data_IF_200637628840
#
_entry.id   IF_200637628840
#
_cell.length_a   1.000
_cell.length_b   1.000
_cell.length_c   1.000
_cell.angle_alpha   90.00
_cell.angle_beta   90.00
_cell.angle_gamma   90.00
#
_symmetry.space_group_name_H-M   'P 1'
#
loop_
_entity.id
_entity.type
_entity.pdbx_description
1 polymer ?
#
# COMPACT_ATOMS: atom_id res chain seq x y z
N UNK A 1 16.73 -10.54 6.35
CA UNK A 1 16.67 -9.17 5.47
C UNK A 1 16.49 -9.41 4.30
N UNK A 2 15.83 -8.42 3.64
CA UNK A 2 14.86 -8.80 2.25
C UNK A 2 15.33 -7.29 1.88
N UNK A 3 15.10 -6.67 0.18
CA UNK A 3 15.78 -5.95 -0.41
C UNK A 3 14.15 -5.30 -0.74
N UNK A 4 13.28 -4.30 -0.42
CA UNK A 4 12.43 -3.81 -0.75
C UNK A 4 12.54 -2.87 -1.61
N UNK A 5 12.18 -2.30 -2.97
CA UNK A 5 12.15 -1.50 -3.82
C UNK A 5 10.37 -0.43 -3.66
N UNK A 6 10.75 0.60 -3.23
CA UNK A 6 9.18 1.95 -3.37
C UNK A 6 9.54 2.54 -4.40
N UNK A 7 8.40 2.41 -5.41
CA UNK A 7 8.17 3.51 -6.13
C UNK A 7 7.42 4.56 -5.99
N UNK A 8 7.91 5.68 -5.92
CA UNK A 8 7.40 6.73 -4.98
C UNK A 8 8.29 7.53 -3.68
N UNK A 9 8.52 8.87 -3.78
CA UNK A 9 9.14 9.03 -2.68
C UNK A 9 9.02 10.14 -1.72
N UNK A 10 7.13 10.48 -2.00
CA UNK A 10 6.26 11.12 -1.14
C UNK A 10 5.71 10.65 0.42
N UNK A 11 5.10 11.22 0.86
CA UNK A 11 4.48 11.20 2.58
C UNK A 11 4.58 9.45 2.89
N UNK A 12 3.97 8.67 2.12
CA UNK A 12 3.28 7.07 2.11
C UNK A 12 4.70 6.19 1.84
N UNK A 13 5.18 6.61 0.70
CA UNK A 13 6.59 6.21 0.51
C UNK A 13 7.86 6.08 1.69
N UNK A 14 7.61 7.56 2.10
CA UNK A 14 8.56 7.91 3.07
C UNK A 14 8.61 6.93 4.13
N UNK A 15 6.92 7.25 5.32
CA UNK A 15 6.57 6.69 5.86
C UNK A 15 6.36 4.96 5.80
N UNK A 16 6.66 4.11 4.85
CA UNK A 16 6.21 3.02 4.48
C UNK A 16 7.78 2.14 4.45
N UNK A 17 8.73 3.39 3.99
CA UNK A 17 10.23 2.97 4.31
C UNK A 17 10.90 2.77 5.72
N UNK A 18 10.56 3.47 6.62
CA UNK A 18 10.80 3.99 7.60
C UNK A 18 10.31 2.18 8.59
N UNK A 19 9.11 2.01 7.98
CA UNK A 19 8.48 0.66 8.84
C UNK A 19 10.00 -0.39 8.72
N UNK A 20 9.71 -0.70 6.93
CA UNK A 20 11.01 -1.38 6.79
C UNK A 20 12.21 -1.50 7.47
N UNK A 21 13.01 -0.30 7.07
CA UNK A 21 14.20 -0.14 7.85
C UNK A 21 13.98 -0.24 9.20
N UNK A 22 13.45 0.54 9.81
CA UNK A 22 13.42 -0.33 11.34
C UNK A 22 13.08 -1.63 11.43
N UNK A 23 12.58 -2.59 10.95
CA UNK A 23 12.45 -4.22 10.73
C UNK A 23 13.72 -4.79 10.29
N UNK A 24 15.03 -3.68 9.60
CA UNK A 24 16.23 -3.90 9.71
C UNK A 24 16.03 -4.60 8.08
N UNK A 25 15.50 -4.39 7.18
CA UNK A 25 15.55 -4.34 5.46
C UNK A 25 16.00 -3.56 4.83
N UNK A 26 16.57 -3.35 3.83
CA UNK A 26 17.04 -2.61 2.96
C UNK A 26 15.83 -2.19 1.92
N UNK A 27 16.10 -0.55 2.02
CA UNK A 27 15.20 0.11 1.04
C UNK A 27 15.41 0.78 0.23
N UNK A 28 15.11 0.53 -1.38
CA UNK A 28 15.59 1.89 -2.35
C UNK A 28 14.24 1.83 -2.70
N UNK A 29 14.29 3.35 -3.07
CA UNK A 29 13.61 4.61 -4.00
C UNK A 29 13.65 4.59 -5.25
N UNK A 30 12.92 4.20 -6.41
CA UNK A 30 12.56 4.68 -7.32
C UNK A 30 11.31 5.88 -7.98
N UNK A 31 12.47 6.82 -8.75
CA UNK A 31 11.36 8.09 -8.89
C UNK A 31 11.12 8.13 -10.24
N UNK A 32 11.16 9.43 -10.77
CA UNK A 32 11.17 9.66 -11.78
C UNK A 32 11.72 8.73 -13.24
N UNK A 33 13.22 9.17 -12.63
CA UNK A 33 14.05 8.06 -13.80
C UNK A 33 13.72 6.96 -14.23
N UNK A 34 12.92 5.87 -13.05
CA UNK A 34 12.36 4.60 -13.02
C UNK A 34 13.68 3.64 -12.78
N UNK A 35 13.47 2.41 -12.72
CA UNK A 35 14.46 1.15 -12.37
C UNK A 35 15.69 1.48 -12.65
N UNK A 36 16.94 1.92 -11.57
CA UNK A 36 18.07 1.75 -12.25
C UNK A 36 19.10 0.59 -11.96
N UNK A 37 18.54 -0.29 -11.27
CA UNK A 37 18.76 -1.49 -10.80
C UNK A 37 18.31 -2.49 -10.79
N UNK A 38 18.11 -3.82 -10.36
CA UNK A 38 17.27 -4.61 -10.62
C UNK A 38 16.25 -4.45 -9.14
N UNK A 39 15.24 -4.91 -9.22
CA UNK A 39 13.97 -4.64 -8.11
C UNK A 39 14.00 -5.73 -6.76
N UNK A 40 14.07 -4.93 -5.52
CA UNK A 40 13.94 -6.34 -4.82
C UNK A 40 13.28 -7.16 -4.74
N UNK A 41 12.74 -8.30 -3.72
CA UNK A 41 11.82 -8.77 -3.76
C UNK A 41 10.46 -8.37 -3.11
N UNK A 42 10.03 -7.63 -2.53
CA UNK A 42 9.18 -6.95 -2.42
C UNK A 42 9.02 -5.58 -3.04
N UNK A 43 8.19 -5.26 -3.92
CA UNK A 43 7.98 -3.80 -4.95
C UNK A 43 6.40 -3.12 -3.85
N UNK A 44 6.92 -1.80 -3.85
CA UNK A 44 5.64 -1.21 -3.02
C UNK A 44 5.18 -0.13 -4.03
N UNK A 45 4.26 0.29 -4.32
CA UNK A 45 3.96 1.25 -5.48
C UNK A 45 2.76 2.24 -4.83
N UNK A 46 3.86 3.35 -4.26
CA UNK A 46 3.48 4.20 -3.34
C UNK A 46 3.67 5.59 -4.54
N UNK A 47 2.69 5.32 -5.10
CA UNK A 47 2.22 6.40 -6.40
C UNK A 47 0.88 7.01 -6.74
N UNK A 48 0.31 8.24 -6.76
CA UNK A 48 -0.41 8.38 -7.41
C UNK A 48 -1.30 6.65 -8.40
N UNK A 49 -2.64 5.97 -8.42
CA UNK A 49 -3.53 5.11 -9.38
C UNK A 49 -2.90 5.53 -11.06
N UNK A 50 -3.35 6.53 -11.24
CA UNK A 50 -3.54 7.08 -12.87
C UNK A 50 -2.03 6.81 -13.00
N UNK A 51 -0.65 6.67 -12.41
CA UNK A 51 1.06 6.75 -12.89
C UNK A 51 0.78 5.06 -12.63
N UNK A 52 0.33 4.32 -12.13
CA UNK A 52 0.33 2.38 -11.64
C UNK A 52 0.35 1.99 -13.39
N UNK A 53 -0.41 2.25 -14.27
CA UNK A 53 -0.42 1.57 -15.88
C UNK A 53 0.52 1.77 -16.05
N UNK A 54 1.09 2.56 -16.48
CA UNK A 54 2.55 3.18 -17.19
C UNK A 54 4.10 2.34 -16.10
N UNK A 55 4.21 2.63 -14.82
CA UNK A 55 5.15 2.09 -14.10
C UNK A 55 5.26 0.45 -14.41
N UNK A 56 4.00 0.00 -14.68
CA UNK A 56 3.98 -1.63 -14.24
C UNK A 56 4.30 -1.98 -16.12
N UNK A 57 3.72 -1.32 -17.24
CA UNK A 57 4.25 -1.66 -18.54
C UNK A 57 5.76 -1.97 -18.67
N UNK A 58 6.50 -1.05 -18.28
CA UNK A 58 8.15 -0.23 -18.41
C UNK A 58 8.88 -1.48 -17.50
N UNK A 59 8.21 -2.09 -16.52
CA UNK A 59 8.71 -2.79 -15.20
C UNK A 59 8.49 -4.02 -15.53
N UNK A 60 7.35 -4.66 -16.87
CA UNK A 60 6.75 -5.66 -16.39
C UNK A 60 8.18 -7.18 -15.76
N UNK A 61 9.42 -7.40 -17.20
CA UNK A 61 10.18 -8.43 -16.31
C UNK A 61 10.36 -8.48 -15.36
N UNK A 62 10.98 -7.07 -14.85
CA UNK A 62 11.74 -6.85 -13.27
C UNK A 62 10.47 -7.37 -12.38
N UNK A 63 9.43 -7.06 -12.87
CA UNK A 63 8.18 -7.58 -11.32
C UNK A 63 7.95 -8.85 -11.32
N UNK A 64 8.06 -9.63 -12.54
CA UNK A 64 7.70 -11.25 -12.42
C UNK A 64 8.09 -11.68 -11.28
N UNK A 65 6.95 -12.93 -10.24
CA UNK A 65 7.36 -13.19 -9.53
C UNK A 65 7.73 -12.52 -8.12
N UNK A 66 7.68 -11.22 -8.25
CA UNK A 66 7.40 -10.27 -6.70
C UNK A 66 6.80 -10.07 -6.30
N UNK A 67 6.71 -9.55 -4.85
CA UNK A 67 5.38 -9.17 -4.05
C UNK A 67 5.20 -7.71 -4.43
N UNK A 68 4.00 -7.57 -4.99
CA UNK A 68 3.80 -6.14 -5.68
C UNK A 68 2.71 -5.57 -4.63
N UNK A 69 3.44 -4.78 -3.82
CA UNK A 69 2.21 -3.72 -2.90
C UNK A 69 1.90 -2.74 -3.12
N UNK A 70 0.09 -3.09 -3.24
CA UNK A 70 -0.55 -1.67 -4.23
C UNK A 70 -0.55 -1.35 -2.69
N UNK A 71 -0.78 0.18 -2.36
CA UNK A 71 -1.28 1.06 -0.90
C UNK A 71 -2.54 2.13 -1.93
N UNK A 72 -2.62 2.08 -2.89
CA UNK A 72 -3.12 3.27 -4.12
C UNK A 72 -4.66 2.83 -3.02
N UNK A 73 -5.42 4.14 -3.64
CA UNK A 73 -7.09 4.65 -3.49
C UNK A 73 -7.27 5.57 -4.98
N UNK A 74 -7.71 4.64 -5.63
CA UNK A 74 -8.09 5.54 -7.09
C UNK A 74 -9.53 6.22 -6.65
N UNK A 75 -8.75 7.37 -5.84
CA UNK A 75 -9.67 8.57 -5.72
C UNK A 75 -9.61 9.52 -6.94
N UNK A 76 -10.47 9.74 -7.59
CA UNK A 76 -10.79 11.62 -8.45
C UNK A 76 -10.27 12.19 -7.38
N UNK A 77 -9.19 13.04 -7.93
CA UNK A 77 -8.33 13.79 -7.37
C UNK A 77 -9.17 15.28 -7.78
N UNK A 78 -10.16 15.59 -8.83
CA UNK A 78 -10.38 16.48 -9.28
C UNK A 78 -12.06 16.89 -8.29
N UNK A 79 -12.25 15.86 -7.69
CA UNK A 79 -13.87 16.36 -6.94
C UNK A 79 -13.33 15.80 -5.60
N UNK A 80 -12.65 14.55 -5.61
CA UNK A 80 -12.62 14.13 -3.86
C UNK A 80 -13.78 13.48 -3.86
N UNK A 81 -14.28 12.62 -4.80
CA UNK A 81 -15.74 12.34 -4.16
C UNK A 81 -16.14 10.89 -5.18
N UNK A 82 -15.58 10.54 -6.19
CA UNK A 82 -15.44 9.21 -6.83
C UNK A 82 -14.09 8.20 -6.77
N UNK A 83 -14.32 7.01 -7.06
CA UNK A 83 -13.13 6.05 -7.24
C UNK A 83 -13.07 6.16 -8.64
N UNK A 84 -11.80 5.77 -9.35
CA UNK A 84 -11.43 5.46 -10.88
C UNK A 84 -11.82 4.21 -11.38
N UNK A 85 -11.82 3.14 -10.65
CA UNK A 85 -12.08 1.93 -11.05
C UNK A 85 -13.38 1.65 -11.32
N UNK A 86 -13.46 0.63 -12.22
CA UNK A 86 -15.10 -0.02 -12.28
C UNK A 86 -15.73 -0.29 -11.13
N UNK A 87 -17.04 -0.43 -11.23
CA UNK A 87 -17.83 -0.52 -10.34
C UNK A 87 -17.80 -2.26 -9.73
N UNK A 88 -16.97 -2.66 -8.83
CA UNK A 88 -17.26 -4.40 -8.50
C UNK A 88 -15.87 -4.40 -8.50
N UNK A 89 -14.83 -3.33 -8.81
CA UNK A 89 -13.64 -3.91 -8.77
C UNK A 89 -12.80 -3.44 -8.04
N UNK A 90 -11.66 -3.49 -8.34
CA UNK A 90 -10.66 -2.81 -7.02
C UNK A 90 -9.00 -2.06 -7.62
N UNK A 91 -8.70 -1.33 -7.38
CA UNK A 91 -7.42 -0.81 -8.47
C UNK A 91 -6.30 -2.35 -8.12
N UNK A 92 -6.19 -2.81 -6.98
CA UNK A 92 -5.68 -3.98 -6.52
C UNK A 92 -5.94 -5.17 -7.59
N UNK A 93 -7.14 -4.97 -7.99
CA UNK A 93 -7.39 -6.49 -8.86
C UNK A 93 -7.45 -5.93 -10.42
N UNK A 94 -7.37 -4.27 -10.55
CA UNK A 94 -6.79 -3.72 -12.08
C UNK A 94 -5.45 -4.27 -11.94
N UNK A 95 -4.80 -3.97 -10.90
CA UNK A 95 -3.47 -4.43 -11.13
C UNK A 95 -2.76 -5.93 -11.51
N UNK A 96 -3.57 -6.67 -10.69
CA UNK A 96 -3.82 -8.43 -11.05
C UNK A 96 -4.12 -8.56 -12.67
N UNK A 97 -4.75 -7.96 -13.03
CA UNK A 97 -4.93 -7.82 -13.98
C UNK A 97 -3.89 -7.79 -15.54
N UNK A 98 -3.07 -6.61 -15.25
CA UNK A 98 -2.19 -6.28 -15.92
C UNK A 98 -0.88 -6.32 -15.59
N UNK A 99 -0.89 -7.73 -14.96
CA UNK A 99 0.32 -8.15 -14.41
C UNK A 99 0.21 -9.57 -13.69
N UNK A 100 -0.05 -10.27 -14.45
CA UNK A 100 -0.32 -11.66 -13.87
C UNK A 100 0.44 -12.98 -13.06
N UNK A 101 1.88 -12.07 -13.34
CA UNK A 101 3.22 -12.80 -13.39
C UNK A 101 3.75 -12.24 -11.34
N UNK A 102 2.85 -11.38 -11.06
CA UNK A 102 2.94 -10.88 -9.92
C UNK A 102 2.52 -11.21 -9.08
N UNK A 103 2.50 -11.06 -7.83
CA UNK A 103 2.21 -11.51 -6.33
C UNK A 103 1.39 -10.55 -5.63
N UNK A 104 0.46 -10.50 -6.28
CA UNK A 104 -0.37 -8.65 -5.60
C UNK A 104 -0.64 -8.97 -4.43
N UNK A 105 -0.26 -7.98 -3.47
CA UNK A 105 -1.09 -7.47 -2.24
C UNK A 105 -1.37 -6.24 -2.10
N UNK A 106 -2.74 -5.68 -1.67
CA UNK A 106 -3.14 -4.91 -0.75
C UNK A 106 -2.80 -4.50 0.52
N UNK A 107 -2.01 -3.68 0.56
CA UNK A 107 -2.06 -3.06 1.83
C UNK A 107 -1.59 -1.58 2.26
N UNK A 108 -1.56 -1.18 3.08
CA UNK A 108 -1.42 0.25 3.77
C UNK A 108 -2.29 1.39 3.19
N UNK A 109 -3.43 1.22 2.32
CA UNK A 109 -4.15 2.04 1.71
C UNK A 109 -5.40 2.58 2.60
N UNK A 110 -5.69 2.34 4.05
CA UNK A 110 -6.46 2.25 4.87
C UNK A 110 -5.95 3.07 6.23
N UNK A 111 -4.60 3.50 6.30
CA UNK A 111 -3.70 4.21 6.73
C UNK A 111 -3.63 5.44 6.58
N UNK A 112 -2.85 6.45 7.34
CA UNK A 112 -2.59 8.30 6.56
C UNK A 112 -0.67 7.85 7.10
N UNK A 113 -0.03 8.32 6.18
CA UNK A 113 1.41 8.29 6.63
C UNK A 113 1.83 8.70 7.75
N UNK A 114 1.26 10.04 8.16
CA UNK A 114 1.35 10.10 10.04
C UNK A 114 0.72 9.04 11.07
N UNK A 115 0.01 8.36 10.47
CA UNK A 115 -0.21 6.93 11.56
C UNK A 115 0.42 5.94 11.76
N UNK A 116 1.54 5.76 10.28
CA UNK A 116 2.48 4.45 9.97
C UNK A 116 3.48 4.86 10.47
N UNK A 117 3.96 6.19 10.55
CA UNK A 117 5.63 6.65 11.21
C UNK A 117 5.14 6.92 12.28
N UNK A 118 4.33 7.31 13.02
CA UNK A 118 4.13 7.06 14.66
C UNK A 118 3.80 5.79 15.29
N UNK A 119 3.62 4.74 14.04
CA UNK A 119 2.61 3.60 14.51
C UNK A 119 1.60 3.37 15.24
N UNK A 120 0.66 4.71 15.82
CA UNK A 120 -0.12 4.84 15.99
C UNK A 120 -1.33 5.63 15.72
N UNK A 121 -2.26 5.16 15.58
CA UNK A 121 -3.78 5.71 15.70
C UNK A 121 -3.96 7.19 16.99
N UNK A 122 -4.01 7.93 16.01
CA UNK A 122 -4.22 9.43 17.35
C UNK A 122 -3.46 9.51 18.34
N UNK A 123 -2.48 9.07 18.94
CA UNK A 123 -1.74 8.69 19.76
C UNK A 123 -2.04 7.67 21.03
N UNK A 124 -3.15 6.75 20.20
CA UNK A 124 -3.82 5.82 21.01
C UNK A 124 -3.53 4.60 20.91
N UNK A 125 -4.36 4.05 19.66
CA UNK A 125 -3.75 2.71 19.17
C UNK A 125 -3.01 2.38 18.26
N UNK A 126 -2.17 1.47 18.40
CA UNK A 126 -1.45 0.52 17.90
C UNK A 126 -2.04 0.47 16.29
N UNK A 127 -1.21 1.17 15.14
CA UNK A 127 -1.12 1.47 13.45
C UNK A 127 -1.50 -0.51 13.56
N UNK A 128 -2.80 -0.44 12.59
CA UNK A 128 -3.31 -1.67 11.93
C UNK A 128 -3.24 -2.15 10.50
N UNK A 129 -2.04 -2.97 9.93
CA UNK A 129 -1.89 -2.84 8.51
C UNK A 129 -2.89 -3.85 8.05
N UNK A 130 -3.99 -3.86 7.11
CA UNK A 130 -5.10 -4.87 6.45
C UNK A 130 -4.57 -5.18 5.47
N UNK A 131 -4.04 -6.58 5.20
CA UNK A 131 -3.81 -6.90 3.80
C UNK A 131 -4.77 -8.02 3.25
N UNK A 132 -5.05 -7.80 2.20
CA UNK A 132 -5.49 -8.90 0.71
C UNK A 132 -4.65 -8.91 -0.17
N UNK A 133 -5.03 -10.48 -0.50
CA UNK A 133 -4.46 -10.92 -1.49
C UNK A 133 -4.64 -13.05 -1.60
N UNK A 134 -4.49 -13.19 -3.44
CA UNK A 134 -5.19 -14.50 -3.03
C UNK A 134 -3.78 -15.05 -3.07
N UNK A 135 -3.03 -14.82 -2.62
CA UNK A 135 -1.72 -15.33 -2.32
C UNK A 135 -1.24 -14.95 -0.69
N UNK A 136 -1.75 -16.31 -0.13
CA UNK A 136 -1.57 -16.45 1.14
C UNK A 136 0.14 -16.31 1.86
N UNK A 137 1.05 -17.05 0.98
CA UNK A 137 2.64 -16.57 1.25
C UNK A 137 2.72 -15.37 1.13
N UNK A 138 2.84 -14.77 0.31
CA UNK A 138 3.01 -13.14 0.26
C UNK A 138 2.28 -12.98 1.37
N UNK A 139 1.35 -12.66 1.44
CA UNK A 139 0.71 -12.23 2.98
C UNK A 139 1.43 -12.05 3.44
N UNK A 140 1.51 -13.37 4.46
CA UNK A 140 2.22 -13.95 5.68
C UNK A 140 3.76 -13.68 5.35
N UNK A 141 4.26 -13.29 4.49
CA UNK A 141 5.95 -12.44 4.14
C UNK A 141 5.66 -10.96 4.86
N UNK A 142 4.73 -10.39 3.73
CA UNK A 142 4.72 -8.92 4.09
C UNK A 142 4.24 -8.44 5.44
N UNK A 143 3.64 -9.45 6.18
CA UNK A 143 2.84 -9.16 7.21
C UNK A 143 4.11 -9.70 8.37
N UNK A 144 4.68 -10.32 8.11
CA UNK A 144 6.02 -10.34 8.97
C UNK A 144 6.95 -9.30 9.38
N UNK A 145 7.40 -9.09 8.26
CA UNK A 145 8.04 -7.89 7.53
C UNK A 145 7.69 -6.52 8.11
N UNK A 146 6.52 -6.14 8.35
CA UNK A 146 5.65 -4.77 8.98
C UNK A 146 5.39 -5.20 10.47
N UNK A 147 5.14 -6.46 11.00
CA UNK A 147 5.36 -6.51 12.46
C UNK A 147 6.84 -6.43 12.98
N UNK A 148 7.33 -6.66 12.24
CA UNK A 148 9.36 -6.78 12.53
C UNK A 148 9.56 -5.16 12.13
N UNK A 149 9.02 -4.22 11.55
CA UNK A 149 8.87 -2.75 11.47
C UNK A 149 8.06 -1.86 12.84
N UNK A 150 7.25 -3.01 13.76
CA UNK A 150 6.64 -2.30 14.63
C UNK A 150 5.06 -1.87 14.40
N UNK A 151 4.30 -2.22 13.35
CA UNK A 151 2.92 -2.36 13.58
C UNK A 151 2.56 -3.61 13.54
N UNK A 152 1.46 -3.45 13.74
CA UNK A 152 0.00 -4.92 13.73
C UNK A 152 -0.29 -4.54 12.27
N UNK A 153 -0.67 -5.97 11.85
CA UNK A 153 -1.15 -6.55 10.68
C UNK A 153 -2.51 -7.79 11.32
N UNK A 154 -3.10 -7.59 9.94
CA UNK A 154 -4.50 -8.49 9.81
C UNK A 154 -5.04 -8.53 8.40
N UNK A 155 -5.02 -10.27 8.21
CA UNK A 155 -5.62 -10.47 6.97
C UNK A 155 -7.08 -10.50 7.16
N UNK A 156 -7.46 -9.21 6.10
CA UNK A 156 -8.87 -9.46 5.71
C UNK A 156 -9.29 -9.70 4.21
N UNK A 157 -8.34 -11.41 3.75
CA UNK A 157 -8.83 -12.07 3.38
C UNK A 157 -8.17 -12.02 1.39
N UNK A 158 -8.85 -12.75 0.92
CA UNK A 158 -8.73 -12.79 -0.46
C UNK A 158 -8.67 -11.42 -1.04
N UNK A 159 -7.70 -11.01 -2.68
CA UNK A 159 -8.07 -10.08 -3.14
C UNK A 159 -9.04 -9.36 -3.55
N UNK A 160 -9.81 -9.29 -3.83
CA UNK A 160 -11.21 -9.14 -3.49
C UNK A 160 -11.88 -8.15 -2.52
N UNK A 161 -11.17 -8.56 -1.07
CA UNK A 161 -11.54 -7.80 -0.32
C UNK A 161 -10.63 -6.22 -0.54
N UNK A 162 -10.02 -5.70 -1.27
CA UNK A 162 -9.50 -4.82 -1.98
C UNK A 162 -10.45 -3.63 -1.73
N UNK A 163 -11.78 -3.98 -2.90
CA UNK A 163 -12.20 -3.04 -2.44
C UNK A 163 -13.43 -2.78 -1.31
N UNK A 164 -13.37 -3.34 -0.11
CA UNK A 164 -14.23 -2.85 0.79
C UNK A 164 -12.69 -2.01 1.52
N UNK A 165 -11.20 -2.25 1.20
CA UNK A 165 -10.45 -1.74 2.14
C UNK A 165 -10.12 -0.15 1.20
N UNK A 166 -9.99 0.05 -0.17
CA UNK A 166 -9.92 1.19 -1.18
C UNK A 166 -11.51 2.24 -0.21
N UNK A 167 -12.70 1.32 -0.66
CA UNK A 167 -13.66 2.29 0.50
C UNK A 167 -13.58 2.94 1.44
N UNK A 168 -12.97 1.78 2.58
CA UNK A 168 -12.64 2.49 3.94
C UNK A 168 -11.48 3.70 3.74
N UNK A 169 -10.73 3.42 2.60
CA UNK A 169 -9.11 4.53 2.67
C UNK A 169 -10.09 5.77 1.79
N UNK A 170 -11.20 5.67 1.03
CA UNK A 170 -11.53 6.32 -0.14
C UNK A 170 -12.24 7.40 1.06
N UNK A 171 -13.03 6.95 1.97
CA UNK A 171 -13.86 6.96 3.32
C UNK A 171 -12.64 8.36 4.48
N UNK A 172 -12.02 7.59 5.14
CA UNK A 172 -11.10 8.45 5.41
C UNK A 172 -10.22 9.33 5.54
N UNK A 173 -10.43 9.34 3.59
CA UNK A 173 -9.63 10.44 2.89
C UNK A 173 -10.77 11.63 2.77
N UNK A 174 -11.49 11.51 2.58
CA UNK A 174 -12.87 12.14 2.17
C UNK A 174 -13.32 13.32 3.50
N UNK A 175 -12.83 12.38 4.85
CA UNK A 175 -13.50 13.16 6.06
C UNK A 175 -12.38 13.64 6.60
N UNK A 176 -11.03 13.52 6.47
CA UNK A 176 -10.34 14.69 6.28
C UNK A 176 -9.63 15.74 5.66
N UNK A 177 -10.25 15.66 4.58
CA UNK A 177 -10.20 16.71 3.28
C UNK A 177 -11.02 17.26 3.78
N UNK A 178 -12.83 16.83 4.78
CA UNK A 178 -13.60 17.78 5.28
C UNK A 178 -13.26 18.06 6.35
N UNK A 179 -12.55 18.11 7.03
CA UNK A 179 -11.63 18.69 8.40
C UNK A 179 -12.32 17.76 9.22
N UNK A 180 -13.61 16.92 9.04
CA UNK A 180 -13.96 16.07 10.16
C UNK A 180 -12.59 15.14 10.80
N UNK A 181 -11.69 14.98 10.51
CA UNK A 181 -10.44 13.74 10.95
C UNK A 181 -9.21 14.98 10.39
N UNK A 182 -8.22 14.51 11.70
CA UNK A 182 -6.62 14.91 10.93
C UNK A 182 -6.27 13.66 10.76
N UNK A 183 -5.07 14.23 9.76
CA UNK A 183 -4.15 13.33 9.35
C UNK A 183 -3.67 12.14 10.68
N UNK A 184 -3.99 12.37 11.47
CA UNK A 184 -3.09 11.52 12.35
C UNK A 184 -4.08 10.62 13.19
N UNK A 185 -5.47 11.30 12.80
CA UNK A 185 -6.63 9.67 12.86
C UNK A 185 -6.56 8.79 12.03
N UNK A 186 -7.69 8.15 12.35
CA UNK A 186 -7.60 6.55 11.35
C UNK A 186 -8.68 5.26 11.48
N UNK A 187 -9.15 4.49 11.52
CA UNK A 187 -9.26 3.67 11.88
C UNK A 187 -8.50 2.51 12.94
N UNK A 188 -8.95 2.39 14.09
CA UNK A 188 -8.15 1.25 14.57
C UNK A 188 -8.56 -0.01 14.42
N UNK A 189 -7.90 -0.72 14.84
CA UNK A 189 -8.85 -2.33 15.24
C UNK A 189 -8.44 -2.83 16.19
N UNK A 190 -9.28 -3.10 17.15
CA UNK A 190 -9.10 -3.43 18.63
C UNK A 190 -9.83 -5.05 18.23
N UNK A 191 -8.91 -5.72 19.42
CA UNK A 191 -8.67 -7.03 19.23
C UNK A 191 -9.09 -7.57 20.40
#
# INVERSE_FOLDING_TARGET
>A
MANITIFGQGNMGQAIASVFTSGGHEVDFVGKEGLTKRAGDIVVLAVPYVAIASILEANKAELAGKILVDISNPVNLENMDELLTPAGSSAAEEIAKLIPEARVVKAFNTNFAATIAAKQVAGKEKTTVQLASADQEAKKILAGYIQEGGLDTIDAGELKRARELEAMGFLLITLAVREKVNWTAGFAVIK
#
